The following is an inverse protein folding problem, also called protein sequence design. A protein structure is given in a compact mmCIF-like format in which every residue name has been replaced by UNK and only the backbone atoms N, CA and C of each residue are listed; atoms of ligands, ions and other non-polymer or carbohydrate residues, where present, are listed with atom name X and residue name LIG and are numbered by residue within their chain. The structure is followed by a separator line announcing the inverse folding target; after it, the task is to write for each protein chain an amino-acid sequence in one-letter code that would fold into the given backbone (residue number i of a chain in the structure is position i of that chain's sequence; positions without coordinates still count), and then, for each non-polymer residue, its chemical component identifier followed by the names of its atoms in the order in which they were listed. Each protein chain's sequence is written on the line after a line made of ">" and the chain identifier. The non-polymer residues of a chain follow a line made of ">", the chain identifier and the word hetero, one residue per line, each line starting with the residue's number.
data_IF_988268096298
#
_entry.id   IF_988268096298
#
_cell.length_a   1.000
_cell.length_b   1.000
_cell.length_c   1.000
_cell.angle_alpha   90.00
_cell.angle_beta   90.00
_cell.angle_gamma   90.00
#
_symmetry.space_group_name_H-M   'P 1'
#
loop_
_entity.id
_entity.type
_entity.pdbx_description
1 polymer ?
#
# COMPACT_ATOMS: atom_id res chain seq x y z
N UNK A 1 70.30 -32.70 15.72
CA UNK A 1 69.28 -32.69 14.98
C UNK A 1 68.00 -31.73 15.93
N UNK A 2 67.99 -31.44 17.11
CA UNK A 2 66.79 -30.80 17.11
C UNK A 2 66.50 -28.84 17.52
N UNK A 3 68.13 -28.48 17.53
CA UNK A 3 67.29 -26.94 17.15
C UNK A 3 66.45 -26.73 15.66
N UNK A 4 66.68 -27.22 14.54
CA UNK A 4 66.13 -27.23 13.70
C UNK A 4 64.57 -27.14 13.16
N UNK A 5 64.36 -28.44 14.19
CA UNK A 5 62.57 -28.45 13.86
C UNK A 5 62.27 -27.15 14.97
N UNK A 6 62.69 -27.31 16.11
CA UNK A 6 62.29 -26.00 17.04
C UNK A 6 61.60 -24.98 16.25
N UNK A 7 62.61 -24.70 15.51
CA UNK A 7 62.90 -22.62 14.58
C UNK A 7 61.83 -23.06 13.55
N UNK A 8 61.77 -24.21 13.26
CA UNK A 8 60.83 -24.32 12.17
C UNK A 8 58.79 -24.37 12.44
N UNK A 9 58.68 -25.18 13.69
CA UNK A 9 57.93 -25.13 14.39
C UNK A 9 57.17 -23.44 15.18
N UNK A 10 58.33 -22.88 15.45
CA UNK A 10 57.89 -21.46 15.62
C UNK A 10 57.72 -20.31 14.60
N UNK A 11 58.09 -20.83 13.53
CA UNK A 11 58.03 -19.87 12.53
C UNK A 11 56.51 -20.35 11.96
N UNK A 12 56.32 -21.63 11.70
CA UNK A 12 55.17 -21.79 11.27
C UNK A 12 54.02 -21.45 11.72
N UNK A 13 53.76 -21.42 13.36
CA UNK A 13 53.29 -21.02 14.34
C UNK A 13 52.94 -19.49 14.22
N UNK A 14 54.32 -18.58 14.31
CA UNK A 14 53.65 -17.31 13.83
C UNK A 14 53.04 -16.66 12.76
N UNK A 15 53.59 -17.54 11.64
CA UNK A 15 52.59 -17.08 10.24
C UNK A 15 51.15 -17.36 10.35
N UNK A 16 50.87 -18.51 11.39
CA UNK A 16 49.41 -18.45 11.41
C UNK A 16 48.91 -17.93 12.11
N UNK A 17 49.26 -17.05 12.90
CA UNK A 17 48.57 -16.00 13.63
C UNK A 17 48.51 -15.05 13.37
N UNK A 18 48.89 -14.32 12.39
CA UNK A 18 49.13 -13.31 11.33
C UNK A 18 48.00 -13.41 10.30
N UNK A 19 47.46 -15.02 10.00
CA UNK A 19 46.47 -15.06 9.17
C UNK A 19 44.73 -14.67 9.71
N UNK A 20 45.40 -14.86 11.25
CA UNK A 20 43.75 -14.86 11.97
C UNK A 20 43.17 -13.34 12.25
N UNK A 21 44.14 -12.13 12.21
CA UNK A 21 43.66 -11.31 12.07
C UNK A 21 43.11 -10.36 10.63
N UNK A 22 42.62 -10.91 9.66
CA UNK A 22 42.16 -10.37 8.46
C UNK A 22 40.72 -10.56 8.54
N UNK A 23 40.20 -11.07 9.97
CA UNK A 23 38.44 -10.86 9.31
C UNK A 23 37.87 -10.47 10.80
N UNK A 24 37.71 -8.88 10.51
CA UNK A 24 36.66 -8.22 11.34
C UNK A 24 36.46 -6.48 11.41
N UNK A 25 36.77 -6.16 9.84
CA UNK A 25 35.99 -5.56 9.65
C UNK A 25 34.93 -5.70 8.97
N UNK A 26 33.88 -5.45 9.86
CA UNK A 26 32.22 -5.17 9.61
C UNK A 26 32.07 -3.39 9.36
N UNK A 27 32.69 -3.43 7.94
CA UNK A 27 32.61 -1.74 7.27
C UNK A 27 31.00 -1.88 8.13
N UNK A 28 30.49 -1.08 8.43
CA UNK A 28 29.56 -0.46 8.37
C UNK A 28 29.54 0.64 7.31
N UNK A 29 29.10 0.19 6.13
CA UNK A 29 29.29 0.65 4.71
C UNK A 29 27.19 1.08 5.19
N UNK A 30 27.01 2.06 5.26
CA UNK A 30 25.49 2.61 5.23
C UNK A 30 25.17 2.06 4.20
N UNK A 31 24.10 1.25 4.69
CA UNK A 31 23.29 0.37 3.50
C UNK A 31 22.92 1.60 2.56
N UNK A 32 23.30 1.57 1.06
CA UNK A 32 22.99 2.39 0.76
C UNK A 32 21.62 2.21 -0.28
N UNK A 33 20.96 1.03 0.66
CA UNK A 33 19.38 0.56 0.18
C UNK A 33 18.42 0.52 0.85
N UNK A 34 17.17 0.90 0.34
CA UNK A 34 15.82 1.22 1.32
C UNK A 34 14.81 -0.15 0.48
N UNK A 35 14.52 -0.80 1.68
CA UNK A 35 13.72 -1.92 1.28
C UNK A 35 11.86 -1.26 1.21
N UNK A 36 11.04 -1.34 0.42
CA UNK A 36 10.04 -0.75 0.89
C UNK A 36 8.72 -1.88 0.62
N UNK A 37 8.34 -2.04 1.24
CA UNK A 37 7.16 -3.19 0.86
C UNK A 37 5.51 -3.60 0.94
N UNK A 38 4.64 -3.78 0.51
CA UNK A 38 3.23 -3.57 1.39
C UNK A 38 2.23 -3.31 0.11
N UNK A 39 1.44 -2.29 0.13
CA UNK A 39 0.32 -1.80 0.01
C UNK A 39 0.13 -1.29 -1.76
N UNK A 40 -0.55 -2.76 -2.73
CA UNK A 40 -0.14 -1.93 -4.36
C UNK A 40 -1.18 -0.84 -4.64
N UNK A 41 -1.59 -0.22 -3.60
CA UNK A 41 -2.48 0.91 -4.10
C UNK A 41 -1.09 2.13 -4.64
N UNK A 42 -0.23 1.95 -3.52
CA UNK A 42 0.96 2.94 -3.27
C UNK A 42 2.12 2.38 -4.23
N UNK A 43 2.06 1.25 -4.71
CA UNK A 43 3.34 0.48 -5.70
C UNK A 43 3.64 1.76 -7.00
N UNK A 44 2.94 2.52 -7.62
CA UNK A 44 3.54 3.26 -8.30
C UNK A 44 4.08 4.65 -8.09
N UNK A 45 3.16 5.48 -6.78
CA UNK A 45 3.65 6.94 -6.28
C UNK A 45 4.90 5.95 -5.60
N UNK A 46 5.25 5.17 -4.50
CA UNK A 46 6.59 4.79 -3.92
C UNK A 46 7.51 4.39 -5.15
N UNK A 47 7.59 4.16 -6.55
CA UNK A 47 8.17 3.68 -7.60
C UNK A 47 8.38 5.20 -8.31
N UNK A 48 7.29 5.73 -8.01
CA UNK A 48 7.68 7.35 -8.81
C UNK A 48 8.57 8.29 -8.04
N UNK A 49 8.22 7.77 -6.30
CA UNK A 49 9.17 9.01 -5.34
C UNK A 49 11.00 8.21 -5.58
N UNK A 50 10.93 6.86 -5.78
CA UNK A 50 12.23 6.29 -5.55
C UNK A 50 12.63 6.65 -7.07
N UNK A 51 12.11 6.56 -8.11
CA UNK A 51 12.95 7.05 -9.34
C UNK A 51 13.56 8.48 -9.04
N UNK A 52 12.66 9.42 -8.68
CA UNK A 52 13.02 11.04 -8.51
C UNK A 52 14.06 11.40 -7.69
N UNK A 53 13.50 10.33 -6.36
CA UNK A 53 14.77 10.62 -5.54
C UNK A 53 16.38 9.75 -6.23
N UNK A 54 16.78 9.13 -6.37
CA UNK A 54 17.64 8.42 -6.47
C UNK A 54 18.72 9.40 -8.26
N UNK A 55 17.80 9.80 -8.90
CA UNK A 55 17.92 11.00 -10.07
C UNK A 55 19.18 12.12 -9.47
N UNK A 56 19.17 12.24 -8.03
CA UNK A 56 19.05 13.52 -7.07
C UNK A 56 20.24 12.91 -5.69
N UNK A 57 20.06 11.35 -5.38
CA UNK A 57 21.34 10.68 -4.46
C UNK A 57 21.72 9.63 -5.29
N UNK A 58 22.93 9.96 -6.46
CA UNK A 58 23.32 8.66 -7.25
C UNK A 58 24.18 7.65 -6.03
N UNK A 59 24.42 6.34 -6.30
CA UNK A 59 24.63 5.27 -5.47
C UNK A 59 24.00 4.85 -4.31
N UNK A 60 22.33 5.34 -4.22
CA UNK A 60 21.45 4.94 -3.63
C UNK A 60 20.49 3.92 -4.34
N UNK A 61 20.10 3.39 -3.82
CA UNK A 61 19.15 2.18 -4.11
C UNK A 61 17.13 2.26 -3.41
N UNK A 62 16.40 2.32 -4.02
CA UNK A 62 15.10 2.20 -3.47
C UNK A 62 14.26 1.29 -3.58
N UNK A 63 13.92 -0.09 -3.36
CA UNK A 63 13.41 -1.34 -3.95
C UNK A 63 11.95 -1.27 -3.28
N UNK A 64 11.30 -1.09 -4.13
CA UNK A 64 9.51 -1.44 -4.18
C UNK A 64 8.86 -2.45 -4.35
N UNK A 65 8.23 -3.35 -3.67
CA UNK A 65 7.80 -4.47 -3.82
C UNK A 65 6.41 -4.11 -3.55
N UNK A 66 5.31 -4.29 -4.17
CA UNK A 66 4.15 -4.52 -3.59
C UNK A 66 3.65 -6.10 -3.11
N UNK A 67 2.36 -6.39 -3.24
CA UNK A 67 1.53 -7.51 -2.20
C UNK A 67 0.82 -7.45 -1.25
N UNK A 68 0.64 -6.56 -1.10
CA UNK A 68 -0.45 -5.95 -0.29
C UNK A 68 -0.55 -5.25 1.05
N UNK A 69 -1.00 -4.68 1.75
CA UNK A 69 -0.29 -3.76 3.39
C UNK A 69 -0.29 -4.81 4.15
N UNK A 70 -1.23 -6.04 4.61
CA UNK A 70 -0.61 -6.98 5.18
C UNK A 70 0.83 -7.68 4.82
N UNK A 71 1.31 -7.92 3.98
CA UNK A 71 2.46 -8.45 3.87
C UNK A 71 3.74 -7.73 4.08
N UNK A 72 3.89 -6.15 3.97
CA UNK A 72 4.33 -4.89 4.27
C UNK A 72 4.55 -4.95 5.91
N UNK A 73 3.49 -4.77 6.78
CA UNK A 73 3.12 -4.61 8.01
C UNK A 73 4.00 -6.52 8.34
N UNK A 74 3.96 -7.41 7.68
CA UNK A 74 4.47 -8.53 8.47
C UNK A 74 5.94 -8.51 8.37
N UNK A 75 6.83 -7.71 7.16
CA UNK A 75 8.03 -7.58 6.95
C UNK A 75 8.39 -6.72 7.59
N UNK A 76 7.38 -5.27 7.82
CA UNK A 76 8.38 -4.73 9.20
C UNK A 76 8.79 -5.39 10.12
N UNK A 77 7.67 -6.41 10.87
CA UNK A 77 7.62 -7.03 12.45
C UNK A 77 8.67 -7.55 12.24
N UNK A 78 8.87 -8.70 10.85
CA UNK A 78 10.14 -10.01 10.78
C UNK A 78 11.44 -8.62 10.49
N UNK A 79 11.17 -7.43 10.56
CA UNK A 79 12.34 -6.42 10.04
C UNK A 79 13.05 -6.98 8.66
N UNK A 80 11.95 -7.54 7.68
CA UNK A 80 12.75 -7.54 6.12
C UNK A 80 12.33 -6.56 4.82
N UNK A 81 12.09 -5.37 5.72
CA UNK A 81 11.71 -4.25 5.08
C UNK A 81 12.19 -3.29 5.90
N UNK A 82 12.24 -1.90 5.26
CA UNK A 82 12.99 -0.80 6.10
C UNK A 82 11.37 0.32 6.17
N UNK A 83 10.51 0.04 5.00
CA UNK A 83 9.60 0.70 5.40
C UNK A 83 8.12 -0.12 5.04
N UNK A 84 7.08 -0.18 5.86
CA UNK A 84 5.43 -0.80 5.40
C UNK A 84 4.85 0.24 4.97
N UNK A 85 5.10 -0.08 3.60
CA UNK A 85 3.76 1.23 2.72
C UNK A 85 2.47 0.60 3.08
N UNK A 86 1.28 1.05 3.35
CA UNK A 86 0.36 0.74 4.05
C UNK A 86 -1.33 1.75 3.35
N UNK A 87 -2.40 0.93 3.03
CA UNK A 87 -3.20 1.88 2.30
C UNK A 87 -4.87 1.60 3.36
N UNK A 88 -4.27 1.16 4.48
CA UNK A 88 -4.89 1.03 5.88
C UNK A 88 -4.13 1.15 7.32
N UNK A 89 -5.04 1.67 8.39
CA UNK A 89 -3.66 1.45 10.01
C UNK A 89 -3.37 0.33 9.96
N UNK A 90 -2.43 0.16 10.75
CA UNK A 90 -2.21 -1.17 11.33
C UNK A 90 -2.61 -1.18 12.60
N UNK A 91 -3.63 -2.52 12.99
CA UNK A 91 -4.60 -3.10 13.88
C UNK A 91 -3.51 -3.50 15.08
N UNK A 92 -4.70 -3.23 16.40
CA UNK A 92 -3.97 -2.89 17.43
C UNK A 92 -2.65 -4.33 17.85
N UNK A 93 -3.67 -5.57 17.33
CA UNK A 93 -3.23 -6.55 17.45
C UNK A 93 -1.39 -6.97 16.42
N UNK A 94 -1.89 -6.10 15.73
CA UNK A 94 -0.32 -6.21 14.79
C UNK A 94 0.56 -5.17 15.30
N UNK A 95 0.37 -4.14 16.30
CA UNK A 95 1.21 -3.30 16.64
C UNK A 95 1.58 -3.66 18.11
N UNK A 96 0.65 -4.92 18.68
CA UNK A 96 1.16 -5.45 19.74
C UNK A 96 2.52 -6.36 19.32
N UNK A 97 2.10 -7.51 18.46
CA UNK A 97 3.00 -8.23 17.89
C UNK A 97 4.26 -7.41 17.28
N UNK A 98 4.58 -6.40 16.97
CA UNK A 98 5.27 -5.46 16.53
C UNK A 98 6.28 -5.51 18.06
N UNK A 99 5.12 -4.66 18.67
CA UNK A 99 6.27 -4.69 20.00
C UNK A 99 6.85 -5.80 21.29
N UNK A 100 6.69 -6.97 20.41
CA UNK A 100 6.78 -8.24 21.38
C UNK A 100 7.78 -8.63 20.43
N UNK A 101 8.05 -8.45 19.32
CA UNK A 101 9.09 -8.54 18.38
C UNK A 101 10.39 -7.59 18.36
N UNK A 102 10.26 -6.55 19.33
CA UNK A 102 11.43 -5.65 19.56
C UNK A 102 10.95 -4.19 18.24
N UNK A 103 9.92 -4.34 17.84
CA UNK A 103 9.49 -3.40 16.71
C UNK A 103 8.41 -2.15 16.91
N UNK A 104 9.04 -0.90 17.46
CA UNK A 104 8.60 -0.05 17.57
C UNK A 104 7.59 0.55 16.24
N UNK A 105 6.19 0.55 15.81
CA UNK A 105 6.25 1.10 14.47
C UNK A 105 5.69 2.48 14.54
N UNK A 106 6.46 3.18 13.82
CA UNK A 106 6.33 4.92 13.94
C UNK A 106 5.63 4.89 12.48
N UNK A 107 4.22 5.78 12.77
CA UNK A 107 3.05 6.00 11.56
C UNK A 107 3.73 7.54 11.10
N UNK A 108 4.26 7.43 9.87
CA UNK A 108 4.22 8.28 8.87
C UNK A 108 3.25 8.71 7.29
N UNK A 109 1.82 9.70 7.78
CA UNK A 109 1.37 10.04 6.73
C UNK A 109 1.84 10.48 5.49
N UNK A 110 1.43 9.90 4.42
CA UNK A 110 2.33 10.12 3.39
C UNK A 110 1.81 11.34 2.12
N UNK A 111 0.51 10.33 2.37
CA UNK A 111 -0.12 10.94 1.38
C UNK A 111 -2.27 10.76 1.87
N UNK A 112 -2.86 11.33 1.01
CA UNK A 112 -4.27 10.84 1.38
C UNK A 112 -4.91 10.39 -0.08
N UNK A 113 -5.73 9.34 0.01
CA UNK A 113 -6.44 8.57 -0.86
C UNK A 113 -7.96 8.82 -1.47
N UNK A 114 -8.80 8.58 -2.19
CA UNK A 114 -9.88 8.39 -2.24
C UNK A 114 -9.90 6.86 -2.92
N UNK A 115 -11.07 6.39 -2.54
CA UNK A 115 -11.49 4.96 -3.16
C UNK A 115 -12.44 5.43 -4.16
N UNK A 116 -11.65 5.17 -5.49
CA UNK A 116 -12.92 5.11 -6.88
C UNK A 116 -13.62 3.67 -6.67
N UNK A 117 -14.84 3.82 -7.04
CA UNK A 117 -15.98 2.73 -7.45
C UNK A 117 -15.91 2.86 -8.94
N UNK A 118 -15.40 2.06 -9.77
CA UNK A 118 -15.53 2.04 -11.47
C UNK A 118 -16.31 0.74 -11.61
N UNK A 119 -17.46 1.04 -12.66
CA UNK A 119 -17.42 0.21 -13.93
C UNK A 119 -17.32 0.35 -15.25
N UNK A 120 -17.67 -0.53 -15.57
CA UNK A 120 -17.78 -0.26 -17.28
C UNK A 120 -18.46 0.79 -17.74
N UNK A 121 -17.50 1.34 -19.15
CA UNK A 121 -18.03 3.04 -19.45
C UNK A 121 -19.65 2.48 -19.91
N UNK A 122 -19.69 1.18 -20.64
CA UNK A 122 -21.10 1.23 -21.07
C UNK A 122 -22.09 1.26 -19.96
N UNK A 123 -21.81 0.72 -18.58
CA UNK A 123 -22.89 0.55 -17.81
C UNK A 123 -23.86 2.04 -17.86
N UNK A 124 -24.91 2.02 -17.43
CA UNK A 124 -26.07 3.39 -17.71
C UNK A 124 -25.82 3.92 -15.72
N UNK A 125 -25.75 3.35 -14.97
CA UNK A 125 -25.23 3.67 -13.62
C UNK A 125 -24.22 4.85 -13.13
N UNK A 126 -25.05 5.97 -12.57
CA UNK A 126 -23.75 7.17 -12.71
C UNK A 126 -23.33 7.48 -11.10
N UNK A 127 -24.71 6.93 -10.50
CA UNK A 127 -24.20 6.74 -8.76
C UNK A 127 -24.53 5.82 -8.06
N UNK A 128 -23.98 6.02 -6.90
CA UNK A 128 -24.71 4.80 -5.83
C UNK A 128 -23.92 5.57 -4.20
N UNK A 129 -25.63 4.93 -3.39
CA UNK A 129 -25.04 5.29 -1.88
C UNK A 129 -23.75 4.02 -1.18
N UNK A 130 -23.26 4.71 -0.20
CA UNK A 130 -22.67 3.29 0.76
C UNK A 130 -23.78 2.52 1.12
N UNK A 131 -24.47 2.39 1.58
CA UNK A 131 -25.46 1.62 1.39
C UNK A 131 -25.72 0.51 0.22
N UNK A 132 -25.80 0.68 -0.99
CA UNK A 132 -26.25 0.28 -2.27
C UNK A 132 -24.63 -0.41 -2.89
N UNK A 133 -24.12 -0.01 -2.35
CA UNK A 133 -22.27 -0.19 -2.20
C UNK A 133 -22.36 -1.58 -1.58
N UNK A 134 -22.40 -1.47 -0.09
CA UNK A 134 -22.52 -2.86 0.85
C UNK A 134 -23.51 -3.59 0.29
N UNK A 135 -25.11 -3.51 -0.42
CA UNK A 135 -26.19 -4.67 -0.98
C UNK A 135 -25.12 -5.16 -2.25
N UNK A 136 -24.25 -4.39 -3.07
CA UNK A 136 -23.84 -4.78 -3.99
C UNK A 136 -22.77 -5.99 -3.62
N UNK A 137 -21.78 -5.14 -2.52
CA UNK A 137 -20.71 -6.25 -2.51
C UNK A 137 -21.04 -7.67 -1.60
N UNK A 138 -22.04 -7.41 -0.81
CA UNK A 138 -22.21 -8.42 -0.07
C UNK A 138 -23.13 -9.39 -0.82
N UNK A 139 -23.72 -8.73 -1.89
CA UNK A 139 -24.47 -9.87 -2.57
C UNK A 139 -25.86 -9.87 -2.48
N UNK A 140 -26.11 -8.80 -1.74
CA UNK A 140 -27.88 -9.11 -1.57
C UNK A 140 -28.32 -8.48 -3.30
N UNK A 141 -27.56 -7.27 -3.62
CA UNK A 141 -27.99 -6.68 -5.11
C UNK A 141 -27.25 -7.62 -5.73
N UNK A 142 -27.80 -8.28 -6.96
CA UNK A 142 -27.26 -9.19 -7.50
C UNK A 142 -27.08 -8.87 -9.39
N UNK A 143 -27.86 -8.39 -9.44
CA UNK A 143 -28.47 -7.59 -11.08
C UNK A 143 -28.70 -6.12 -11.26
N UNK A 144 -27.98 -5.67 -12.39
CA UNK A 144 -27.87 -4.24 -12.01
C UNK A 144 -29.13 -3.78 -12.53
N UNK A 145 -30.03 -4.27 -13.37
CA UNK A 145 -31.38 -3.66 -12.77
C UNK A 145 -32.02 -2.88 -11.75
N UNK A 146 -31.75 -3.58 -10.54
CA UNK A 146 -32.24 -3.63 -9.14
C UNK A 146 -31.40 -1.65 -8.69
N UNK A 147 -30.75 -1.42 -9.81
CA UNK A 147 -29.97 0.02 -9.62
C UNK A 147 -30.09 0.96 -10.88
N UNK A 148 -31.23 0.93 -11.47
CA UNK A 148 -31.57 1.22 -12.37
C UNK A 148 -30.75 1.25 -13.59
N UNK A 149 -29.80 0.31 -13.60
CA UNK A 149 -29.00 -0.24 -14.73
C UNK A 149 -29.38 -1.14 -15.58
N UNK A 150 -29.36 -1.66 -16.64
CA UNK A 150 -29.36 -2.60 -17.43
C UNK A 150 -29.58 -3.92 -17.21
N UNK A 151 -30.19 -5.10 -17.54
CA UNK A 151 -30.15 -6.05 -17.06
C UNK A 151 -28.62 -7.18 -17.28
N UNK A 152 -28.29 -7.35 -16.02
CA UNK A 152 -27.23 -8.34 -16.35
C UNK A 152 -26.32 -8.69 -14.68
N UNK A 153 -26.27 -9.62 -14.62
CA UNK A 153 -25.67 -10.14 -13.31
C UNK A 153 -24.71 -9.36 -12.97
N UNK A 154 -24.04 -8.56 -11.72
CA UNK A 154 -23.06 -7.72 -11.13
C UNK A 154 -21.84 -8.96 -11.25
N UNK A 155 -20.70 -8.46 -12.05
CA UNK A 155 -19.56 -9.43 -11.69
C UNK A 155 -18.43 -8.28 -10.45
N UNK A 156 -18.70 -8.84 -9.53
CA UNK A 156 -17.81 -8.05 -8.24
C UNK A 156 -16.44 -8.71 -7.98
N UNK A 157 -15.74 -7.48 -8.62
CA UNK A 157 -14.24 -7.58 -8.48
C UNK A 157 -13.39 -6.83 -6.96
N UNK A 158 -12.84 -7.94 -6.28
CA UNK A 158 -12.19 -7.27 -4.66
C UNK A 158 -10.82 -7.51 -4.83
N UNK A 159 -10.16 -7.01 -3.96
CA UNK A 159 -8.91 -7.45 -3.80
C UNK A 159 -8.47 -8.54 -2.85
N UNK A 160 -7.49 -8.96 -2.92
CA UNK A 160 -7.10 -10.35 -1.75
C UNK A 160 -7.30 -9.65 -0.34
N UNK A 161 -7.51 -10.80 0.44
CA UNK A 161 -7.54 -10.28 1.91
C UNK A 161 -6.86 -9.85 2.46
N UNK A 162 -5.50 -10.06 2.52
CA UNK A 162 -4.32 -8.77 2.76
C UNK A 162 -3.82 -7.59 2.15
N UNK A 163 -4.66 -7.34 1.46
CA UNK A 163 -5.07 -5.41 0.82
C UNK A 163 -5.43 -5.07 1.69
N UNK A 164 -4.99 -4.00 1.95
CA UNK A 164 -5.29 -2.78 2.54
C UNK A 164 -6.38 -1.75 2.04
N UNK A 165 -6.27 -1.81 0.51
CA UNK A 165 -7.59 -1.38 0.16
C UNK A 165 -9.03 -2.60 0.72
N UNK A 166 -8.60 -3.75 0.68
CA UNK A 166 -9.89 -4.48 0.91
C UNK A 166 -10.31 -4.70 2.41
N UNK A 167 -9.46 -4.51 3.06
CA UNK A 167 -9.74 -3.98 4.77
C UNK A 167 -10.59 -3.20 4.61
N UNK A 168 -10.21 -2.16 4.29
CA UNK A 168 -10.66 -1.01 4.41
C UNK A 168 -12.12 -0.34 4.01
N UNK A 169 -12.24 -1.05 2.71
CA UNK A 169 -13.71 -1.39 1.92
C UNK A 169 -14.85 -1.96 2.76
N UNK A 170 -14.11 -2.84 3.23
CA UNK A 170 -14.94 -3.49 4.34
C UNK A 170 -15.00 -3.21 5.55
N UNK A 171 -14.30 -2.77 6.18
CA UNK A 171 -14.87 -1.67 7.39
C UNK A 171 -15.51 -0.94 7.40
N UNK A 172 -15.21 0.24 6.36
CA UNK A 172 -15.59 1.48 6.35
C UNK A 172 -17.24 1.23 5.43
N UNK A 173 -17.27 0.62 4.28
CA UNK A 173 -18.49 0.17 3.02
C UNK A 173 -19.23 -0.68 3.71
N UNK A 174 -18.77 -2.01 4.09
CA UNK A 174 -19.64 -3.17 4.53
C UNK A 174 -19.98 -2.88 5.92
N UNK A 175 -19.49 -2.74 6.46
CA UNK A 175 -19.66 -2.04 7.98
C UNK A 175 -19.90 -1.24 8.43
N UNK A 176 -19.87 -0.11 7.54
CA UNK A 176 -20.10 1.31 7.79
C UNK A 176 -19.45 2.08 9.30
N UNK A 177 -18.10 1.65 9.32
CA UNK A 177 -17.67 1.75 10.38
C UNK A 177 -17.96 1.10 11.66
N UNK A 178 -18.63 0.41 11.89
CA UNK A 178 -19.37 -0.31 12.72
C UNK A 178 -18.16 -1.63 13.05
N UNK A 179 -17.66 -1.64 14.05
CA UNK A 179 -16.10 -2.86 14.81
C UNK A 179 -17.22 -4.11 14.81
N UNK A 180 -18.58 -3.91 15.06
CA UNK A 180 -19.33 -5.16 15.94
C UNK A 180 -19.56 -5.82 14.71
N UNK A 181 -19.87 -5.02 12.99
CA UNK A 181 -20.42 -5.74 11.94
C UNK A 181 -19.75 -7.21 11.60
N UNK A 182 -20.91 -7.78 11.24
CA UNK A 182 -20.09 -8.86 10.82
C UNK A 182 -20.33 -8.99 8.98
N UNK A 183 -20.79 -8.23 8.50
CA UNK A 183 -20.81 -8.25 6.93
C UNK A 183 -19.38 -8.17 6.36
N UNK A 184 -20.36 -9.32 5.50
CA UNK A 184 -18.58 -9.43 4.48
C UNK A 184 -18.93 -9.53 3.30
N UNK A 185 -17.64 -9.57 2.20
CA UNK A 185 -17.62 -9.93 1.15
C UNK A 185 -19.07 -11.03 0.90
N UNK A 186 -19.25 -10.90 -0.77
CA UNK A 186 -20.09 -12.28 -1.20
C UNK A 186 -18.89 -13.21 -1.63
N UNK A 187 -18.96 -14.43 -1.38
CA UNK A 187 -18.37 -15.63 -1.66
C UNK A 187 -18.21 -15.55 -3.44
N UNK A 188 -19.08 -14.99 -4.02
CA UNK A 188 -18.66 -14.83 -5.66
C UNK A 188 -18.21 -13.67 -5.60
N UNK A 189 -17.62 -12.96 -5.04
CA UNK A 189 -16.55 -11.42 -5.52
C UNK A 189 -15.34 -12.57 -5.35
N UNK A 190 -15.10 -11.98 -7.20
CA UNK A 190 -13.58 -12.37 -7.86
C UNK A 190 -12.49 -11.69 -6.70
N UNK A 191 -11.39 -12.48 -6.12
CA UNK A 191 -10.44 -11.52 -5.52
C UNK A 191 -8.80 -11.22 -6.25
N UNK A 192 -8.76 -10.10 -6.52
CA UNK A 192 -7.67 -9.76 -7.69
C UNK A 192 -6.35 -9.00 -6.96
N UNK A 193 -4.95 -9.51 -7.28
CA UNK A 193 -3.79 -9.41 -6.39
C UNK A 193 -3.85 -7.73 -6.46
N UNK A 194 -3.56 -6.83 -7.25
CA UNK A 194 -3.31 -5.74 -7.81
C UNK A 194 -4.53 -4.37 -8.21
N UNK A 195 -4.38 -3.26 -8.07
CA UNK A 195 -5.20 -1.86 -8.47
C UNK A 195 -4.93 -2.00 -9.91
N UNK A 196 -4.06 -2.31 -10.22
CA UNK A 196 -4.24 -2.45 -11.96
C UNK A 196 -5.15 -3.89 -12.35
N UNK A 197 -4.71 -4.78 -11.80
CA UNK A 197 -6.00 -6.11 -12.09
C UNK A 197 -7.46 -5.56 -12.04
N UNK A 198 -8.00 -4.48 -11.30
CA UNK A 198 -8.84 -4.25 -10.94
C UNK A 198 -9.61 -3.70 -12.28
N UNK A 199 -9.09 -2.17 -12.17
CA UNK A 199 -8.97 -1.63 -13.63
C UNK A 199 -8.87 -2.31 -15.19
N UNK A 200 -8.51 -3.36 -15.02
CA UNK A 200 -8.15 -4.21 -16.48
C UNK A 200 -9.67 -5.02 -16.37
N UNK A 201 -9.88 -5.30 -15.84
CA UNK A 201 -11.12 -6.40 -15.55
C UNK A 201 -12.34 -5.27 -15.97
N UNK A 202 -12.36 -4.25 -15.29
CA UNK A 202 -13.60 -3.33 -15.17
C UNK A 202 -13.61 -3.30 -16.48
N UNK A 203 -12.82 -2.73 -17.47
CA UNK A 203 -12.45 -2.38 -18.71
C UNK A 203 -13.04 -3.12 -19.70
N UNK A 204 -12.82 -4.63 -19.56
CA UNK A 204 -13.16 -5.45 -20.46
C UNK A 204 -14.27 -5.96 -19.65
N UNK A 205 -15.07 -6.30 -18.87
CA UNK A 205 -16.31 -6.59 -18.63
C UNK A 205 -17.72 -5.24 -18.30
N UNK A 206 -18.35 -5.72 -18.98
CA UNK A 206 -19.40 -4.82 -19.46
C UNK A 206 -19.95 -4.94 -17.66
N UNK A 207 -20.59 -6.16 -17.32
CA UNK A 207 -21.29 -6.00 -16.07
C UNK A 207 -19.73 -5.86 -14.67
N UNK A 208 -19.13 -5.42 -14.70
CA UNK A 208 -18.17 -5.67 -13.73
C UNK A 208 -18.57 -3.87 -13.14
N UNK A 209 -18.20 -3.98 -11.46
CA UNK A 209 -17.93 -3.23 -10.50
C UNK A 209 -16.86 -3.70 -9.92
N UNK A 210 -15.68 -2.89 -9.75
CA UNK A 210 -14.52 -2.85 -7.95
C UNK A 210 -14.08 -1.51 -8.03
N UNK A 211 -12.99 -1.21 -6.98
CA UNK A 211 -12.78 -0.39 -6.44
C UNK A 211 -11.38 -0.37 -6.33
N UNK A 212 -10.84 0.56 -6.11
CA UNK A 212 -9.45 1.03 -6.40
C UNK A 212 -8.87 2.24 -5.72
N UNK A 213 -7.38 2.73 -5.38
CA UNK A 213 -7.52 3.86 -5.14
C UNK A 213 -7.38 4.86 -6.35
N UNK A 214 -7.78 6.15 -6.08
CA UNK A 214 -7.94 7.31 -7.18
C UNK A 214 -7.05 7.51 -8.60
N UNK A 215 -5.31 7.24 -7.73
CA UNK A 215 -4.36 7.58 -8.67
C UNK A 215 -4.39 6.36 -9.98
N UNK A 216 -5.06 4.96 -10.10
CA UNK A 216 -5.29 4.07 -10.81
C UNK A 216 -6.70 4.77 -11.44
N UNK A 217 -7.07 5.62 -11.97
CA UNK A 217 -8.65 5.88 -12.51
C UNK A 217 -7.66 6.79 -14.11
N UNK A 218 -8.24 5.81 -15.43
CA UNK A 218 -8.43 5.44 -16.56
C UNK A 218 -9.17 6.67 -17.24
N UNK A 219 -9.19 7.31 -18.96
CA UNK A 219 -10.69 7.29 -19.27
C UNK A 219 -11.12 6.39 -20.37
N UNK A 220 -10.65 5.10 -19.55
CA UNK A 220 -11.47 3.82 -20.44
C UNK A 220 -12.60 3.28 -18.80
N UNK A 221 -12.18 4.07 -17.88
CA UNK A 221 -13.33 3.71 -17.01
C UNK A 221 -14.47 4.41 -16.54
N UNK A 222 -15.55 4.17 -15.96
CA UNK A 222 -16.58 4.79 -15.84
C UNK A 222 -17.01 5.08 -14.08
N UNK A 223 -16.41 6.09 -13.45
CA UNK A 223 -15.92 6.44 -12.22
C UNK A 223 -17.40 6.27 -11.47
N UNK A 224 -18.09 5.89 -10.68
CA UNK A 224 -19.39 6.28 -9.84
C UNK A 224 -19.47 7.13 -8.93
N UNK A 225 -20.19 8.19 -8.95
CA UNK A 225 -20.41 8.79 -7.93
C UNK A 225 -20.63 7.90 -6.42
N UNK A 226 -20.12 8.59 -5.05
CA UNK A 226 -20.85 8.11 -4.10
C UNK A 226 -21.54 9.04 -3.44
N UNK A 227 -22.74 9.03 -2.88
CA UNK A 227 -23.49 9.48 -1.72
C UNK A 227 -23.10 8.48 -0.51
N UNK A 228 -23.27 9.64 0.36
CA UNK A 228 -23.34 8.79 1.42
C UNK A 228 -24.82 8.13 2.19
N UNK A 229 -26.09 9.20 1.38
CA UNK A 229 -27.40 8.74 1.84
C UNK A 229 -28.18 9.07 0.37
N UNK A 230 -29.13 8.96 0.40
CA UNK A 230 -30.41 9.58 -0.56
C UNK A 230 -30.80 10.65 -0.70
N UNK A 231 -30.28 11.20 0.40
CA UNK A 231 -30.46 12.66 0.64
C UNK A 231 -29.26 13.55 0.19
N UNK A 232 -28.39 12.92 0.86
CA UNK A 232 -26.92 13.70 0.16
C UNK A 232 -26.42 13.66 -1.18
N UNK A 233 -25.54 14.80 -1.54
CA UNK A 233 -24.90 14.92 -2.71
C UNK A 233 -23.89 13.35 -3.06
N UNK A 234 -24.19 13.27 -4.34
CA UNK A 234 -23.55 12.21 -4.99
C UNK A 234 -21.51 12.63 -5.35
N UNK A 235 -20.54 12.01 -5.11
CA UNK A 235 -19.10 12.79 -5.39
C UNK A 235 -18.24 11.52 -6.40
N UNK A 236 -17.37 12.18 -7.03
CA UNK A 236 -16.23 11.50 -7.24
C UNK A 236 -15.01 11.75 -6.71
N UNK A 237 -14.41 10.97 -7.04
CA UNK A 237 -12.81 11.25 -5.63
C UNK A 237 -12.33 12.61 -6.57
N UNK A 238 -11.81 13.59 -5.78
CA UNK A 238 -11.24 14.60 -6.09
C UNK A 238 -10.42 15.13 -4.93
N UNK A 239 -8.95 15.73 -5.13
CA UNK A 239 -7.80 15.91 -4.42
C UNK A 239 -8.80 17.06 -3.72
N UNK A 240 -9.67 18.46 -3.64
CA UNK A 240 -10.16 19.47 -2.81
C UNK A 240 -11.23 18.42 -2.13
N UNK A 241 -11.97 17.77 -2.63
CA UNK A 241 -13.02 16.75 -1.74
C UNK A 241 -12.92 16.26 -0.76
N UNK A 242 -11.36 15.75 -0.83
CA UNK A 242 -10.59 14.68 0.06
C UNK A 242 -10.09 15.56 0.91
N UNK A 243 -9.38 16.72 0.51
CA UNK A 243 -8.83 17.52 1.25
C UNK A 243 -9.63 18.35 2.08
N UNK A 244 -11.46 18.44 1.31
CA UNK A 244 -12.11 19.09 2.41
C UNK A 244 -13.01 18.27 3.35
N UNK A 245 -12.64 17.08 3.81
CA UNK A 245 -12.78 15.34 4.24
C UNK A 245 -14.57 15.69 3.67
N UNK A 246 -15.08 15.47 2.08
CA UNK A 246 -16.43 15.95 1.63
C UNK A 246 -16.38 14.26 0.75
N UNK A 247 -15.36 13.98 0.58
CA UNK A 247 -15.70 12.28 -0.18
C UNK A 247 -16.04 11.38 1.05
N UNK A 248 -17.07 10.95 0.82
CA UNK A 248 -17.41 9.91 1.84
C UNK A 248 -15.93 8.46 1.88
N UNK A 249 -15.53 7.78 1.08
CA UNK A 249 -14.84 6.86 0.81
C UNK A 249 -13.29 7.45 0.87
N UNK A 250 -12.84 8.42 1.99
CA UNK A 250 -11.05 8.54 1.69
C UNK A 250 -10.59 8.25 3.09
N UNK A 251 -8.97 7.88 2.61
CA UNK A 251 -8.07 7.07 3.37
C UNK A 251 -6.53 7.93 3.71
N UNK A 252 -5.79 7.35 5.04
CA UNK A 252 -4.40 8.23 4.76
C UNK A 252 -3.88 6.93 3.97
N UNK A 253 -2.46 7.70 2.91
CA UNK A 253 -1.55 6.48 2.82
C UNK A 253 -0.22 6.57 3.91
N UNK A 254 0.27 5.68 3.97
CA UNK A 254 0.63 5.59 5.38
C UNK A 254 2.21 4.50 5.18
N UNK A 255 3.28 5.13 5.35
CA UNK A 255 4.42 4.52 5.76
C UNK A 255 4.95 4.13 7.15
N UNK A 256 5.11 2.71 7.51
CA UNK A 256 5.55 2.53 8.58
C UNK A 256 6.97 2.17 8.62
N UNK A 257 7.98 3.02 9.84
CA UNK A 257 9.24 2.22 9.80
C UNK A 257 9.49 1.72 11.11
N UNK A 258 10.72 1.21 11.43
CA UNK A 258 10.88 0.38 12.68
C UNK A 258 11.79 1.93 13.66
N UNK A 259 10.83 2.68 14.19
CA UNK A 259 11.39 3.48 15.58
C UNK A 259 11.39 4.61 13.95
N UNK A 260 11.95 5.67 14.74
CA UNK A 260 12.66 6.79 14.22
C UNK A 260 13.47 6.43 12.43
N UNK A 261 13.10 6.99 11.42
CA UNK A 261 13.79 6.91 10.77
C UNK A 261 15.32 7.14 10.94
N UNK A 262 16.42 6.26 10.22
CA UNK A 262 17.79 7.42 10.53
C UNK A 262 18.57 6.83 8.89
N UNK A 263 18.95 7.03 8.82
CA UNK A 263 20.45 6.87 7.44
C UNK A 263 19.27 7.13 6.41
N UNK A 264 19.84 6.72 4.90
CA UNK A 264 19.01 6.80 3.92
C UNK A 264 17.76 6.78 3.84
N UNK A 265 16.81 6.20 4.90
CA UNK A 265 15.71 5.86 5.27
C UNK A 265 15.44 6.73 5.71
N UNK A 266 15.64 8.06 6.32
CA UNK A 266 15.22 9.34 6.83
C UNK A 266 15.08 10.52 5.56
N UNK A 267 16.50 10.22 5.44
CA UNK A 267 16.74 11.00 3.96
C UNK A 267 15.39 11.00 3.09
N UNK A 268 15.33 9.77 2.61
CA UNK A 268 13.95 9.38 1.58
C UNK A 268 12.66 9.67 2.40
N UNK A 269 12.56 9.23 3.24
CA UNK A 269 11.31 9.48 4.74
C UNK A 269 11.47 11.68 4.26
N UNK A 270 12.49 12.27 4.44
CA UNK A 270 12.23 13.75 4.47
C UNK A 270 12.01 14.36 3.14
N UNK A 271 12.90 13.93 1.85
CA UNK A 271 12.57 13.48 0.58
C UNK A 271 10.76 13.95 -0.06
N UNK A 272 9.82 12.48 0.34
CA UNK A 272 8.64 12.12 0.08
C UNK A 272 7.90 13.35 0.73
N UNK A 273 8.29 14.37 2.20
CA UNK A 273 7.40 14.70 2.60
C UNK A 273 7.85 16.34 2.36
N UNK A 274 8.54 16.59 1.67
CA UNK A 274 9.35 18.00 0.65
C UNK A 274 8.15 18.17 -0.23
N UNK A 275 8.23 19.49 -0.54
CA UNK A 275 7.35 20.30 -1.53
C UNK A 275 7.88 19.38 -3.06
N UNK A 276 8.83 18.87 -2.83
CA UNK A 276 8.89 17.96 -4.30
C UNK A 276 8.44 17.19 -4.41
N UNK A 277 8.41 16.18 -3.49
CA UNK A 277 8.07 14.68 -3.26
C UNK A 277 6.28 15.04 -3.09
N UNK A 278 5.92 15.75 -2.35
CA UNK A 278 4.51 16.01 -2.62
C UNK A 278 3.94 16.35 -3.93
N UNK A 279 4.56 16.88 -4.61
CA UNK A 279 4.27 17.14 -6.04
C UNK A 279 4.34 15.91 -7.24
N UNK A 280 5.40 14.97 -6.55
CA UNK A 280 5.11 13.69 -7.28
C UNK A 280 3.49 12.97 -7.12
N UNK A 281 3.11 13.07 -5.86
CA UNK A 281 1.93 13.12 -4.98
C UNK A 281 0.79 13.37 -6.11
N UNK A 282 1.23 14.70 -6.34
CA UNK A 282 -0.19 15.28 -7.03
C UNK A 282 -0.21 14.89 -8.64
N UNK A 283 1.50 14.61 -9.29
CA UNK A 283 1.11 14.18 -10.41
C UNK A 283 0.89 12.62 -10.53
N UNK A 284 0.97 11.49 -8.99
CA UNK A 284 0.47 10.26 -9.33
C UNK A 284 -1.55 10.48 -9.35
N UNK A 285 -1.94 11.33 -8.89
CA UNK A 285 -3.40 11.90 -8.80
C UNK A 285 -3.63 11.34 -7.46
N UNK A 286 -3.19 11.19 -6.62
CA UNK A 286 -3.40 10.96 -5.24
C UNK A 286 -3.61 12.60 -4.40
N UNK A 287 -3.44 12.87 -2.81
CA UNK A 287 -3.71 13.89 -2.41
C UNK A 287 -2.79 14.19 -1.67
N UNK A 288 -1.96 15.66 -1.96
CA UNK A 288 -0.85 15.88 -0.92
C UNK A 288 -1.21 16.38 0.52
N UNK A 289 -0.06 15.63 1.80
CA UNK A 289 -0.16 15.91 2.55
C UNK A 289 0.51 17.69 3.28
N UNK A 290 0.28 18.23 4.18
CA UNK A 290 0.71 19.69 4.20
C UNK A 290 2.53 19.23 4.62
#
# INVERSE_FOLDING_TARGET
>A
MSNRILRSCVALATLLLLLASGCSRKSDSARNTVQIKGSDTMVNLSQAWAEQFMKTHPGTSIAVTGGGSGNGITSLISSTCDIAEVSREMKESEIALARQKGVEPTKNIVALDGLAVAINAANPVNQLTIAQLADIFTGKVKNWKELCGREGRIVLLSREVNSGTHVYFKEHVLRHGNAEAKDEFSPEALLLPSSQAIVDEVTQNTDAIGYFGMGYITPRLKVVKIAVDDKSPAYAPAIELIQKNIYPISRPLIMYTKGAPAGLTKTFMEFIRSPEGQEVVRKMDFVPVP
#
